data_IF_022222993317
#
_entry.id   IF_022222993317
#
_cell.length_a   1.000
_cell.length_b   1.000
_cell.length_c   1.000
_cell.angle_alpha   90.00
_cell.angle_beta   90.00
_cell.angle_gamma   90.00
#
_symmetry.space_group_name_H-M   'P 1'
#
loop_
_entity.id
_entity.type
_entity.pdbx_description
1 polymer ?
#
# COMPACT_ATOMS: atom_id res chain seq x y z
N UNK A 1 -1.21 8.85 13.54
CA UNK A 1 -1.22 8.31 15.24
C UNK A 1 -2.56 8.59 15.26
N UNK A 2 -3.56 9.05 14.77
CA UNK A 2 -5.06 8.37 14.71
C UNK A 2 -5.66 7.12 15.03
N UNK A 3 -5.39 7.09 13.47
CA UNK A 3 -5.50 5.01 13.17
C UNK A 3 -4.58 4.70 13.91
N UNK A 4 -3.75 4.65 14.70
CA UNK A 4 -2.83 3.84 15.43
C UNK A 4 -4.02 4.05 16.92
N UNK A 5 -4.74 4.50 17.09
CA UNK A 5 -5.02 4.73 19.01
C UNK A 5 -3.96 5.42 19.51
N UNK A 6 -3.28 5.96 19.01
CA UNK A 6 -2.33 6.84 20.15
C UNK A 6 -2.26 8.49 20.09
N UNK A 7 -3.81 8.97 19.37
CA UNK A 7 -4.04 10.12 19.23
C UNK A 7 -3.41 10.99 20.26
N UNK A 8 -4.11 10.44 21.65
CA UNK A 8 -4.01 10.99 23.31
C UNK A 8 -2.58 11.12 23.56
N UNK A 9 -1.33 10.64 22.86
CA UNK A 9 -0.21 10.58 23.75
C UNK A 9 0.32 11.45 22.84
N UNK A 10 0.18 12.30 21.93
CA UNK A 10 0.46 13.59 20.91
C UNK A 10 -0.15 14.99 21.98
N UNK A 11 -1.25 14.51 22.89
CA UNK A 11 -2.36 15.53 23.53
C UNK A 11 -1.39 16.09 24.48
N UNK A 12 -0.66 14.85 25.25
CA UNK A 12 -0.33 15.03 26.56
C UNK A 12 1.48 15.20 26.38
N UNK A 13 1.93 15.21 24.80
CA UNK A 13 3.12 15.61 24.97
C UNK A 13 3.31 17.30 25.48
N UNK A 14 4.27 17.58 26.17
CA UNK A 14 5.01 18.67 26.47
C UNK A 14 5.84 19.72 25.44
N UNK A 15 6.38 18.80 24.10
CA UNK A 15 7.09 18.54 23.28
C UNK A 15 6.26 20.52 22.51
N UNK A 16 7.58 21.13 22.07
CA UNK A 16 6.92 22.33 21.44
C UNK A 16 6.37 21.81 19.73
N UNK A 17 5.24 22.64 19.52
CA UNK A 17 4.46 22.00 18.18
C UNK A 17 5.27 22.79 17.39
N UNK A 18 6.31 22.03 16.57
CA UNK A 18 7.25 21.78 15.61
C UNK A 18 7.34 20.40 15.20
N UNK A 19 6.63 20.94 13.56
CA UNK A 19 6.64 20.00 12.59
C UNK A 19 8.16 19.30 12.22
N UNK A 20 7.92 18.00 12.57
CA UNK A 20 9.33 17.16 12.41
C UNK A 20 10.41 16.84 13.15
N UNK A 21 9.96 18.05 14.75
CA UNK A 21 11.18 17.58 15.57
C UNK A 21 11.57 15.81 15.82
N UNK A 22 12.83 16.23 16.43
CA UNK A 22 13.45 14.67 16.46
C UNK A 22 12.79 14.15 17.56
N UNK A 23 12.00 14.81 18.76
CA UNK A 23 11.34 14.16 19.15
C UNK A 23 9.80 13.73 19.20
N UNK A 24 9.64 14.15 18.28
CA UNK A 24 7.89 13.86 17.73
C UNK A 24 8.57 12.47 17.13
N UNK A 25 9.42 12.14 15.70
CA UNK A 25 10.07 11.68 15.01
C UNK A 25 9.80 10.47 15.83
N UNK A 26 10.80 10.04 17.04
CA UNK A 26 11.08 9.30 18.02
C UNK A 26 9.69 8.79 18.69
N UNK A 27 9.00 8.95 18.63
CA UNK A 27 7.77 9.04 19.75
C UNK A 27 6.70 8.15 18.88
N UNK A 28 6.87 9.01 17.61
CA UNK A 28 5.81 8.06 16.39
C UNK A 28 6.39 6.73 15.96
N UNK A 29 7.75 6.49 15.63
CA UNK A 29 8.73 5.29 15.36
C UNK A 29 8.66 4.33 16.67
N UNK A 30 8.17 4.40 18.11
CA UNK A 30 7.95 3.64 18.88
C UNK A 30 6.39 3.21 18.98
N UNK A 31 5.65 4.09 19.03
CA UNK A 31 4.17 3.77 18.98
C UNK A 31 3.73 2.79 17.52
N UNK A 32 4.35 3.18 16.00
CA UNK A 32 4.36 2.03 14.82
C UNK A 32 5.01 1.00 15.16
N UNK A 33 6.47 0.84 15.98
CA UNK A 33 7.09 -0.36 16.36
C UNK A 33 5.44 -1.24 17.44
N UNK A 34 5.17 -0.49 18.50
CA UNK A 34 4.27 -1.41 19.19
C UNK A 34 3.20 -1.60 18.35
N UNK A 35 2.24 -0.80 17.41
CA UNK A 35 1.23 -1.54 16.81
C UNK A 35 1.78 -2.54 15.69
N UNK A 36 2.92 -2.32 15.14
CA UNK A 36 3.19 -3.74 14.05
C UNK A 36 3.40 -4.64 14.99
N UNK A 37 3.90 -5.13 16.57
CA UNK A 37 3.93 -5.99 17.20
C UNK A 37 2.95 -6.42 17.75
N UNK A 38 1.69 -5.80 18.07
CA UNK A 38 0.21 -5.95 18.21
C UNK A 38 -0.46 -6.26 17.50
N UNK A 39 -0.10 -5.98 15.86
CA UNK A 39 -1.35 -6.43 15.16
C UNK A 39 -0.27 -7.77 14.30
N UNK A 40 0.78 -7.99 14.24
CA UNK A 40 1.74 -8.85 13.51
C UNK A 40 1.33 -10.22 14.57
N UNK A 41 0.82 -11.42 13.42
CA UNK A 41 0.72 -12.50 14.24
C UNK A 41 -0.43 -13.17 15.13
N UNK A 42 -0.52 -14.41 16.01
CA UNK A 42 -1.81 -14.68 16.87
C UNK A 42 -0.94 -14.36 18.04
N UNK A 43 -2.17 -13.81 18.59
CA UNK A 43 -1.91 -13.75 20.19
C UNK A 43 -1.96 -15.24 21.14
N UNK A 44 -0.01 -14.90 21.69
CA UNK A 44 0.01 -15.65 22.21
C UNK A 44 -0.43 -15.66 24.06
N UNK A 45 -0.82 -14.55 24.44
CA UNK A 45 -1.28 -14.87 25.95
C UNK A 45 -2.29 -14.25 25.79
N UNK A 46 -3.07 -13.74 26.83
CA UNK A 46 -4.80 -13.08 27.27
C UNK A 46 -4.19 -12.03 27.24
N UNK A 47 -3.26 -11.39 27.81
CA UNK A 47 -2.45 -9.94 28.31
C UNK A 47 -2.81 -9.37 26.57
N UNK A 48 -2.01 -10.04 25.61
CA UNK A 48 -1.86 -9.52 24.50
C UNK A 48 -3.38 -9.82 23.35
N UNK A 49 -4.11 -10.24 23.62
CA UNK A 49 -5.66 -10.18 23.09
C UNK A 49 -6.45 -8.61 23.86
N UNK A 50 -6.00 -8.56 25.12
CA UNK A 50 -6.64 -7.50 25.88
C UNK A 50 -6.09 -6.56 25.46
N UNK A 51 -4.54 -6.18 25.39
CA UNK A 51 -4.00 -5.41 24.65
C UNK A 51 -4.49 -4.81 23.20
N UNK A 52 -4.77 -5.87 22.55
CA UNK A 52 -5.01 -5.53 20.76
C UNK A 52 -6.34 -5.19 20.81
N UNK A 53 -7.53 -5.47 21.90
CA UNK A 53 -8.58 -5.11 21.87
C UNK A 53 -8.33 -3.72 22.45
N UNK A 54 -7.90 -3.14 23.67
CA UNK A 54 -7.88 -1.69 23.93
C UNK A 54 -7.46 -1.05 22.65
N UNK A 55 -6.40 -1.24 21.94
CA UNK A 55 -5.86 -0.44 21.10
C UNK A 55 -6.47 -0.30 19.79
N UNK A 56 -7.37 -1.20 19.52
CA UNK A 56 -9.12 -1.19 18.69
C UNK A 56 -10.03 -0.39 19.24
N UNK A 57 -9.99 -0.25 20.50
CA UNK A 57 -11.20 0.75 21.19
C UNK A 57 -10.44 2.13 20.87
N UNK A 58 -9.45 2.77 21.33
CA UNK A 58 -8.33 3.81 20.91
C UNK A 58 -8.19 3.95 20.07
N UNK A 59 -8.31 3.13 19.04
CA UNK A 59 -8.27 3.84 17.28
C UNK A 59 -9.64 4.61 16.89
N UNK A 60 -10.74 3.93 17.30
CA UNK A 60 -12.07 4.17 17.00
C UNK A 60 -13.06 4.55 18.27
N UNK A 61 -12.51 5.10 19.19
CA UNK A 61 -13.43 5.64 20.32
C UNK A 61 -14.52 6.33 20.23
N UNK A 62 -15.57 6.51 19.31
CA UNK A 62 -16.62 6.34 18.60
C UNK A 62 -17.52 5.44 18.66
N UNK A 63 -16.81 4.41 18.11
CA UNK A 63 -17.83 2.66 17.91
C UNK A 63 -18.06 2.40 19.59
N UNK A 64 -17.19 3.11 20.85
CA UNK A 64 -17.68 2.35 22.19
C UNK A 64 -18.29 3.24 22.64
N UNK A 65 -18.83 4.21 22.40
CA UNK A 65 -19.39 5.22 23.23
C UNK A 65 -20.75 4.49 24.21
N UNK A 66 -21.09 3.96 23.26
CA UNK A 66 -22.38 3.24 24.08
C UNK A 66 -22.00 1.59 25.00
N UNK A 67 -20.46 1.54 25.28
CA UNK A 67 -20.01 0.16 25.63
C UNK A 67 -20.54 0.33 27.07
N UNK A 68 -20.97 -0.74 27.59
CA UNK A 68 -21.09 -0.67 29.27
C UNK A 68 -20.46 -0.38 30.28
N UNK A 69 -19.14 -0.88 29.89
CA UNK A 69 -18.05 -0.89 30.96
C UNK A 69 -17.37 0.73 30.36
N UNK A 70 -17.12 1.02 28.75
CA UNK A 70 -16.04 2.11 28.70
C UNK A 70 -16.65 2.96 28.36
N UNK A 71 -17.85 3.17 28.05
CA UNK A 71 -18.81 4.38 27.56
C UNK A 71 -18.18 5.93 27.64
N UNK A 72 -17.99 5.87 29.55
CA UNK A 72 -17.79 7.37 30.13
C UNK A 72 -16.37 7.66 29.88
N UNK A 73 -15.36 6.60 29.63
CA UNK A 73 -13.87 6.53 29.21
C UNK A 73 -14.18 7.19 27.80
N UNK A 74 -14.49 6.39 27.06
CA UNK A 74 -14.63 6.47 25.52
C UNK A 74 -15.20 7.47 25.29
N UNK A 75 -16.17 8.72 25.96
CA UNK A 75 -16.76 9.69 25.68
C UNK A 75 -15.80 10.46 25.84
N UNK A 76 -15.25 10.71 27.11
CA UNK A 76 -13.97 11.67 27.72
C UNK A 76 -12.91 11.83 26.67
N UNK A 77 -12.48 10.10 25.99
CA UNK A 77 -11.34 10.68 25.07
C UNK A 77 -11.66 11.15 23.58
N UNK A 78 -12.90 10.84 23.50
CA UNK A 78 -13.45 11.49 21.89
C UNK A 78 -13.00 13.24 21.42
N UNK A 79 -14.11 13.50 23.20
CA UNK A 79 -13.74 14.70 23.44
C UNK A 79 -12.23 15.57 23.99
N UNK A 80 -11.66 14.88 23.94
CA UNK A 80 -10.12 15.39 24.06
C UNK A 80 -9.31 15.16 22.27
N UNK A 81 -9.76 14.62 21.88
CA UNK A 81 -9.83 14.36 20.15
C UNK A 81 -10.16 15.45 19.65
N UNK A 82 -11.73 15.59 19.70
CA UNK A 82 -12.01 16.53 19.20
C UNK A 82 -11.57 17.79 19.50
N UNK A 83 -10.85 18.11 20.51
CA UNK A 83 -10.88 19.50 20.99
C UNK A 83 -9.38 19.87 20.45
N UNK A 84 -8.53 18.63 20.34
CA UNK A 84 -6.82 19.02 19.76
C UNK A 84 -7.38 18.88 17.97
N UNK A 85 -7.79 18.29 17.40
CA UNK A 85 -8.07 18.22 15.82
C UNK A 85 -8.51 20.03 15.39
N UNK A 86 -9.20 20.08 16.39
CA UNK A 86 -10.26 21.33 16.24
C UNK A 86 -11.50 21.08 15.49
N UNK A 87 -12.61 21.87 15.57
CA UNK A 87 -13.52 22.12 13.96
C UNK A 87 -12.85 22.18 12.62
N UNK A 88 -12.22 20.86 11.83
CA UNK A 88 -12.19 20.65 10.60
C UNK A 88 -13.83 21.54 9.86
N UNK A 89 -13.36 22.15 9.50
CA UNK A 89 -14.83 23.33 8.85
C UNK A 89 -14.97 22.15 7.55
N UNK A 90 -16.45 21.93 7.59
CA UNK A 90 -17.03 21.38 6.60
C UNK A 90 -16.66 21.67 5.85
N UNK A 91 -15.94 20.76 5.13
CA UNK A 91 -15.45 21.16 3.37
C UNK A 91 -16.60 21.48 2.79
N UNK A 92 -17.05 22.90 2.08
CA UNK A 92 -18.43 23.26 1.63
C UNK A 92 -17.72 22.67 -0.04
N UNK A 93 -19.48 22.47 -0.29
CA UNK A 93 -19.22 22.45 -1.46
C UNK A 93 -18.04 22.76 -2.77
N UNK A 94 -18.11 24.05 -2.29
CA UNK A 94 -16.68 24.49 -3.41
C UNK A 94 -15.73 24.32 -3.25
N UNK A 95 -14.93 24.32 -2.24
CA UNK A 95 -13.67 23.66 -1.39
C UNK A 95 -13.21 22.07 -1.99
N UNK A 96 -14.47 21.16 -2.29
CA UNK A 96 -14.32 20.09 -2.78
C UNK A 96 -13.73 20.16 -4.24
N UNK A 97 -14.59 21.15 -5.04
CA UNK A 97 -14.67 20.50 -6.07
C UNK A 97 -13.03 22.05 -6.84
N UNK A 98 -12.71 22.87 -5.90
CA UNK A 98 -11.07 23.23 -6.20
C UNK A 98 -10.56 21.85 -5.66
N UNK A 99 -10.27 21.53 -5.32
CA UNK A 99 -9.58 20.75 -4.94
C UNK A 99 -9.49 19.45 -6.10
N UNK A 100 -10.74 18.84 -6.47
CA UNK A 100 -11.07 18.08 -7.73
C UNK A 100 -10.19 18.78 -9.17
N UNK A 101 -10.86 19.83 -9.38
CA UNK A 101 -9.69 21.03 -10.42
C UNK A 101 -8.49 20.98 -10.23
N UNK A 102 -7.88 21.40 -8.59
CA UNK A 102 -6.34 21.24 -8.66
C UNK A 102 -5.86 19.60 -9.72
N UNK A 103 -6.61 18.70 -8.83
CA UNK A 103 -6.05 17.44 -9.00
C UNK A 103 -6.00 17.26 -10.46
N UNK A 104 -7.54 17.48 -11.37
CA UNK A 104 -7.71 16.77 -12.68
C UNK A 104 -6.47 17.97 -13.63
N UNK A 105 -5.52 19.45 -12.82
CA UNK A 105 -4.91 20.00 -13.54
C UNK A 105 -3.46 19.67 -13.21
N UNK A 106 -3.11 18.35 -12.03
CA UNK A 106 -1.72 18.01 -11.86
C UNK A 106 -1.50 17.44 -13.02
N UNK A 107 -0.45 17.20 -13.64
CA UNK A 107 -0.08 16.33 -14.27
C UNK A 107 0.23 15.33 -14.39
N UNK A 108 -0.45 14.12 -14.96
CA UNK A 108 -0.14 12.35 -14.78
C UNK A 108 0.97 11.99 -15.00
N UNK A 109 1.67 11.55 -13.79
CA UNK A 109 3.14 11.37 -14.10
C UNK A 109 2.59 10.26 -13.28
N UNK A 110 2.62 8.94 -14.53
CA UNK A 110 2.65 7.41 -14.21
C UNK A 110 4.06 7.16 -14.05
N UNK A 111 4.80 6.57 -12.57
CA UNK A 111 5.80 6.17 -12.03
C UNK A 111 6.42 4.34 -12.87
N UNK A 112 5.69 3.96 -13.22
CA UNK A 112 5.47 2.99 -14.09
C UNK A 112 6.10 3.29 -15.76
N UNK A 113 5.15 4.47 -15.78
CA UNK A 113 5.47 5.17 -17.64
C UNK A 113 7.01 5.49 -17.71
N UNK A 114 7.17 6.72 -16.25
CA UNK A 114 8.66 7.23 -16.44
C UNK A 114 9.74 6.12 -16.34
N UNK A 115 9.26 5.36 -15.31
CA UNK A 115 10.75 3.71 -15.05
C UNK A 115 10.50 2.87 -16.40
N UNK A 116 9.04 2.79 -17.15
CA UNK A 116 9.09 1.94 -18.70
C UNK A 116 9.90 2.65 -19.81
N UNK A 117 10.23 4.32 -19.83
CA UNK A 117 10.24 4.93 -20.44
C UNK A 117 11.69 5.10 -20.57
N UNK A 118 12.69 4.70 -19.56
CA UNK A 118 14.19 4.74 -19.06
C UNK A 118 15.06 4.04 -20.09
N UNK A 119 14.95 3.57 -21.23
CA UNK A 119 15.16 2.57 -21.93
C UNK A 119 16.15 3.65 -23.05
N UNK A 120 17.31 4.33 -22.45
CA UNK A 120 18.30 4.84 -24.03
C UNK A 120 17.68 5.06 -24.90
N UNK A 121 16.82 6.13 -25.60
CA UNK A 121 16.50 5.36 -27.50
C UNK A 121 17.16 5.13 -28.16
N UNK A 122 18.27 4.27 -28.38
CA UNK A 122 19.20 4.33 -29.53
C UNK A 122 18.64 5.01 -30.59
N UNK A 123 19.44 6.44 -30.72
CA UNK A 123 19.47 6.89 -32.07
C UNK A 123 19.91 6.39 -33.42
N UNK A 124 20.83 5.00 -33.78
CA UNK A 124 20.33 3.89 -34.16
C UNK A 124 19.46 3.21 -34.87
N UNK A 125 18.66 3.30 -36.01
CA UNK A 125 17.77 2.70 -36.55
C UNK A 125 18.46 1.56 -37.39
N UNK A 126 18.64 0.04 -37.10
CA UNK A 126 19.17 -0.85 -37.44
C UNK A 126 18.69 -1.14 -38.84
N UNK A 127 20.20 -1.35 -39.83
CA UNK A 127 19.47 -1.46 -40.98
C UNK A 127 19.58 -3.24 -41.53
N UNK A 128 19.09 -3.48 -42.36
CA UNK A 128 18.59 -4.81 -42.67
C UNK A 128 19.21 -5.58 -42.66
N UNK A 129 20.78 -5.55 -42.79
CA UNK A 129 22.24 -6.52 -42.36
C UNK A 129 22.11 -7.02 -40.69
N UNK A 130 22.07 -5.50 -40.33
CA UNK A 130 22.51 -5.92 -38.81
C UNK A 130 21.31 -6.51 -37.94
N UNK A 131 20.22 -6.60 -38.49
CA UNK A 131 18.60 -7.13 -38.41
C UNK A 131 19.40 -8.58 -38.21
N UNK A 132 19.77 -9.06 -39.80
CA UNK A 132 20.05 -10.56 -40.18
C UNK A 132 21.03 -10.70 -39.08
N UNK A 133 21.87 -10.19 -39.03
CA UNK A 133 23.24 -10.80 -37.81
C UNK A 133 22.45 -11.01 -36.64
N UNK A 134 21.78 -10.15 -36.69
CA UNK A 134 21.46 -10.20 -34.57
C UNK A 134 19.97 -11.85 -34.68
N UNK A 135 19.64 -11.39 -35.87
CA UNK A 135 18.14 -13.28 -35.92
C UNK A 135 19.03 -13.85 -35.83
N UNK A 136 20.37 -14.28 -36.47
CA UNK A 136 21.73 -14.89 -36.57
C UNK A 136 22.14 -15.84 -35.62
N UNK A 137 22.38 -14.77 -34.46
CA UNK A 137 22.89 -14.66 -33.07
C UNK A 137 21.59 -15.37 -32.08
N UNK A 138 20.70 -14.69 -32.73
CA UNK A 138 19.61 -15.38 -31.33
C UNK A 138 19.00 -16.48 -32.08
N UNK A 139 19.25 -17.06 -33.19
CA UNK A 139 18.49 -18.28 -33.47
C UNK A 139 19.28 -19.65 -33.30
N UNK A 140 20.57 -19.50 -32.55
CA UNK A 140 21.66 -20.87 -32.61
C UNK A 140 21.15 -21.79 -32.16
N UNK A 141 19.88 -22.09 -32.19
CA UNK A 141 18.97 -23.54 -32.98
C UNK A 141 17.79 -23.41 -32.83
N UNK A 142 18.03 -23.45 -34.04
CA UNK A 142 16.87 -24.23 -34.73
C UNK A 142 16.46 -25.74 -34.68
N UNK A 143 15.72 -26.25 -33.22
CA UNK A 143 15.84 -27.62 -33.35
C UNK A 143 15.71 -28.14 -34.72
N UNK A 144 16.40 -29.00 -35.40
CA UNK A 144 15.83 -29.86 -36.56
C UNK A 144 14.47 -30.43 -36.34
N UNK A 145 13.45 -29.68 -36.34
CA UNK A 145 12.11 -29.77 -36.29
C UNK A 145 12.27 -31.02 -38.02
N UNK A 146 12.48 -32.42 -37.29
CA UNK A 146 12.50 -33.58 -38.30
C UNK A 146 11.37 -33.71 -38.77
N UNK A 147 10.39 -33.74 -39.44
CA UNK A 147 9.26 -34.22 -40.15
C UNK A 147 8.36 -35.22 -39.07
N UNK A 148 9.39 -35.83 -38.37
CA UNK A 148 8.15 -36.98 -37.70
C UNK A 148 8.20 -36.11 -36.00
N UNK A 149 9.08 -35.21 -35.85
CA UNK A 149 8.59 -34.23 -34.35
C UNK A 149 6.94 -33.66 -34.39
N UNK A 150 6.65 -33.56 -35.84
CA UNK A 150 4.87 -33.05 -35.95
C UNK A 150 4.16 -34.07 -35.90
N UNK A 151 4.69 -35.09 -36.38
CA UNK A 151 3.72 -36.85 -36.25
C UNK A 151 3.69 -37.26 -35.33
N UNK A 152 4.80 -37.18 -34.25
CA UNK A 152 4.52 -37.51 -32.94
C UNK A 152 3.45 -36.81 -32.04
N UNK A 153 4.05 -35.50 -32.39
CA UNK A 153 3.06 -34.47 -31.21
C UNK A 153 1.42 -34.32 -31.75
N UNK A 154 1.66 -34.78 -33.31
CA UNK A 154 0.06 -35.36 -33.75
C UNK A 154 -0.31 -36.06 -32.98
N UNK A 155 -0.04 -37.35 -32.92
CA UNK A 155 -0.28 -38.82 -32.46
C UNK A 155 -0.67 -38.51 -31.07
N UNK A 156 0.29 -37.97 -30.21
CA UNK A 156 0.32 -37.80 -28.83
C UNK A 156 -1.10 -36.90 -28.11
N UNK A 157 -1.28 -36.06 -29.06
CA UNK A 157 -2.52 -35.21 -29.08
C UNK A 157 -3.73 -35.87 -29.14
N UNK A 158 -3.76 -36.71 -30.46
CA UNK A 158 -4.76 -37.83 -30.65
C UNK A 158 -4.97 -38.65 -29.69
N UNK A 159 -4.32 -39.41 -29.03
CA UNK A 159 -4.03 -40.10 -27.78
C UNK A 159 -4.87 -39.66 -27.18
N UNK A 160 -4.51 -38.20 -26.50
CA UNK A 160 -5.17 -37.54 -25.17
C UNK A 160 -7.00 -37.20 -25.98
N UNK A 161 -6.64 -37.28 -26.87
CA UNK A 161 -8.12 -36.76 -27.34
C UNK A 161 -9.40 -37.82 -27.28
N UNK A 162 -8.69 -38.75 -27.75
CA UNK A 162 -9.28 -40.61 -27.64
C UNK A 162 -9.60 -40.93 -26.04
N UNK A 163 -9.17 -40.58 -25.15
CA UNK A 163 -9.31 -40.92 -24.03
C UNK A 163 -10.38 -40.79 -22.70
N UNK A 164 -11.57 -40.12 -23.81
CA UNK A 164 -12.80 -39.89 -23.22
C UNK A 164 -13.94 -40.52 -23.45
#
# INVERSE_FOLDING_TARGET
MEQMGFSICCLSCDAPDIAGSQRCRDCISSHVKVRDKLSSGVSTSKADRLSREFVTMLANPADFIENTVHSETMTHYKSLIDKHQGKSQPKTAQEVQERFEIQRNKPQRSLIRDVASNRKKSTHTLNSEEIEELLLKISDKNPEASESYWEELLQDVNELLDDD
#
